data_IF_992720853444
#
_entry.id   IF_992720853444
#
_cell.length_a   1.000
_cell.length_b   1.000
_cell.length_c   1.000
_cell.angle_alpha   90.00
_cell.angle_beta   90.00
_cell.angle_gamma   90.00
#
_symmetry.space_group_name_H-M   'P 1'
#
loop_
_entity.id
_entity.type
_entity.pdbx_description
1 polymer ?
#
# COMPACT_ATOMS: atom_id res chain seq x y z
N UNK A 1 5.58 -18.61 14.72
CA UNK A 1 6.97 -17.48 13.29
C UNK A 1 7.36 -16.94 14.63
N UNK A 2 8.49 -16.04 14.52
CA UNK A 2 8.60 -15.20 15.18
C UNK A 2 8.77 -14.03 14.78
N UNK A 3 8.68 -12.84 15.18
CA UNK A 3 8.18 -11.66 14.86
C UNK A 3 8.97 -10.96 13.83
N UNK A 4 10.41 -11.62 13.88
CA UNK A 4 11.55 -11.32 13.11
C UNK A 4 11.57 -11.94 11.78
N UNK A 5 10.87 -13.47 11.97
CA UNK A 5 10.59 -13.97 10.50
C UNK A 5 9.18 -13.47 10.06
N UNK A 6 8.28 -13.11 10.60
CA UNK A 6 6.91 -12.74 10.18
C UNK A 6 7.44 -11.34 9.03
N UNK A 7 8.64 -10.40 9.67
CA UNK A 7 8.86 -9.39 8.84
C UNK A 7 9.77 -9.32 7.95
N UNK A 8 10.34 -10.80 7.74
CA UNK A 8 11.27 -10.87 6.35
C UNK A 8 10.35 -11.50 5.81
N UNK A 9 9.50 -12.51 5.96
CA UNK A 9 8.21 -12.65 5.47
C UNK A 9 7.31 -11.80 4.46
N UNK A 10 7.20 -11.08 5.14
CA UNK A 10 6.18 -9.65 4.44
C UNK A 10 7.31 -8.53 3.42
N UNK A 11 8.49 -8.42 4.22
CA UNK A 11 9.27 -7.40 3.11
C UNK A 11 9.63 -8.38 1.97
N UNK A 12 9.98 -9.48 2.08
CA UNK A 12 10.19 -10.29 0.73
C UNK A 12 9.11 -10.31 0.08
N UNK A 13 7.92 -10.50 0.55
CA UNK A 13 6.67 -10.49 -0.80
C UNK A 13 6.36 -9.19 -0.87
N UNK A 14 6.40 -8.30 -0.55
CA UNK A 14 6.45 -6.72 -1.00
C UNK A 14 7.63 -6.48 -1.90
N UNK A 15 8.42 -7.06 -1.62
CA UNK A 15 9.89 -6.66 -2.48
C UNK A 15 9.45 -7.52 -3.47
N UNK A 16 8.83 -8.49 -3.82
CA UNK A 16 8.64 -9.37 -5.04
C UNK A 16 7.34 -8.72 -5.66
N UNK A 17 6.31 -8.14 -5.10
CA UNK A 17 4.56 -7.64 -5.36
C UNK A 17 5.08 -6.10 -5.53
N UNK A 18 5.65 -5.55 -6.64
CA UNK A 18 5.17 -4.07 -6.80
C UNK A 18 4.48 -3.74 -7.02
N UNK A 19 3.45 -3.93 -7.76
CA UNK A 19 2.01 -3.55 -8.08
C UNK A 19 1.22 -3.43 -6.43
N UNK A 20 0.70 -2.50 -6.16
CA UNK A 20 -0.37 -2.59 -5.18
C UNK A 20 -2.01 -1.76 -5.18
N UNK A 21 -2.78 -1.86 -4.91
CA UNK A 21 -3.78 -0.75 -4.70
C UNK A 21 -4.17 -0.04 -3.41
N UNK A 22 -3.33 0.94 -3.68
CA UNK A 22 -3.68 2.27 -2.67
C UNK A 22 -5.17 2.95 -2.51
N UNK A 23 -5.52 2.45 -1.60
CA UNK A 23 -6.97 2.87 -0.56
C UNK A 23 -6.15 4.21 -0.05
N UNK A 24 -7.49 5.23 -0.22
CA UNK A 24 -7.22 6.71 0.26
C UNK A 24 -9.18 7.19 0.17
N UNK A 25 -9.31 8.18 0.98
CA UNK A 25 -10.61 8.65 1.09
C UNK A 25 -10.86 9.51 1.09
N UNK A 26 -11.80 10.06 0.48
CA UNK A 26 -12.35 11.47 -0.10
C UNK A 26 -12.81 12.25 0.88
N UNK A 27 -13.28 13.41 1.20
CA UNK A 27 -14.04 14.30 1.49
C UNK A 27 -15.08 13.91 2.12
N UNK A 28 -15.71 12.88 1.20
CA UNK A 28 -16.92 12.80 1.78
C UNK A 28 -17.48 11.13 2.01
N UNK A 29 -16.23 10.95 2.59
CA UNK A 29 -16.20 9.58 3.65
C UNK A 29 -16.19 8.41 2.43
N UNK A 30 -15.85 8.41 1.28
CA UNK A 30 -16.31 7.36 -0.27
C UNK A 30 -14.79 7.16 -0.01
N UNK A 31 -14.46 5.46 0.06
CA UNK A 31 -13.11 4.72 -0.60
C UNK A 31 -12.95 5.18 -2.08
N UNK A 32 -11.71 5.54 -2.29
CA UNK A 32 -11.17 5.49 -3.98
C UNK A 32 -9.98 4.59 -3.99
N UNK A 33 -9.72 4.09 -4.93
CA UNK A 33 -8.90 2.65 -5.01
C UNK A 33 -7.69 2.63 -6.13
N UNK A 34 -6.62 3.04 -6.38
CA UNK A 34 -5.79 3.05 -7.34
C UNK A 34 -4.98 1.76 -7.54
N UNK A 35 -4.23 1.36 -8.44
CA UNK A 35 -3.34 0.32 -8.52
C UNK A 35 -2.32 1.26 -8.95
N UNK A 36 -1.11 0.85 -8.21
CA UNK A 36 -0.06 1.68 -8.72
C UNK A 36 1.46 0.71 -8.15
N UNK A 37 2.42 1.58 -8.99
CA UNK A 37 4.00 0.76 -8.60
C UNK A 37 3.99 1.41 -7.11
N UNK A 38 4.29 0.31 -6.08
CA UNK A 38 5.18 0.76 -4.80
C UNK A 38 6.36 0.12 -4.74
N UNK A 39 7.19 0.90 -4.18
CA UNK A 39 8.62 0.44 -3.49
C UNK A 39 8.38 0.35 -2.09
N UNK A 40 9.88 0.11 -1.14
CA UNK A 40 9.71 -0.23 -0.23
C UNK A 40 11.08 -0.30 0.22
N UNK A 41 11.12 0.24 1.66
CA UNK A 41 12.17 0.44 2.61
C UNK A 41 12.20 -0.90 3.48
N UNK A 42 13.53 -0.95 3.72
CA UNK A 42 14.00 -2.26 4.90
C UNK A 42 13.09 -2.12 6.20
N UNK A 43 12.69 -0.79 6.20
CA UNK A 43 11.85 -0.74 7.54
C UNK A 43 9.94 -0.72 7.49
N UNK A 44 9.54 -0.90 6.35
CA UNK A 44 9.10 -1.00 5.80
C UNK A 44 8.10 -0.21 5.83
N UNK A 45 8.45 1.00 5.41
CA UNK A 45 7.90 2.18 4.79
C UNK A 45 7.27 2.15 3.16
N UNK A 46 6.65 2.05 2.71
CA UNK A 46 5.82 2.11 1.26
C UNK A 46 6.15 3.26 0.81
N UNK A 47 6.62 3.52 -0.48
CA UNK A 47 7.11 5.10 -1.37
C UNK A 47 6.34 4.55 -2.69
N UNK A 48 5.39 5.60 -3.04
CA UNK A 48 4.52 5.73 -4.26
C UNK A 48 4.45 7.32 -4.73
N UNK A 49 4.52 7.22 -6.12
CA UNK A 49 4.50 9.10 -6.61
C UNK A 49 3.08 9.09 -6.91
N UNK A 50 2.69 10.37 -6.58
CA UNK A 50 1.60 11.03 -7.26
C UNK A 50 1.73 12.27 -7.64
N UNK A 51 1.08 12.59 -8.77
CA UNK A 51 0.98 13.94 -8.94
C UNK A 51 -0.16 14.66 -8.46
N UNK A 52 0.02 16.02 -8.02
CA UNK A 52 -0.67 16.98 -7.33
C UNK A 52 -1.81 16.81 -7.25
N UNK A 53 -2.22 16.85 -8.84
CA UNK A 53 -3.29 16.97 -9.56
C UNK A 53 -4.36 15.76 -9.69
N UNK A 54 -3.72 14.88 -9.21
CA UNK A 54 -4.99 13.65 -8.94
C UNK A 54 -5.88 13.34 -7.42
N UNK A 55 -6.73 12.77 -7.73
CA UNK A 55 -7.62 12.57 -6.93
C UNK A 55 -6.88 12.11 -5.37
N UNK A 56 -6.32 11.14 -4.93
CA UNK A 56 -5.84 10.52 -4.23
C UNK A 56 -4.34 11.18 -3.45
N UNK A 57 -4.05 12.27 -4.11
CA UNK A 57 -3.09 13.44 -3.22
C UNK A 57 -3.86 14.57 -2.86
N UNK A 58 -5.48 14.87 -3.41
CA UNK A 58 -5.95 15.85 -2.71
C UNK A 58 -6.65 15.11 -1.47
N UNK A 59 -6.76 14.05 -1.16
CA UNK A 59 -7.69 12.86 -0.57
C UNK A 59 -6.65 12.88 0.97
N UNK A 60 -5.29 12.40 0.31
CA UNK A 60 -4.44 12.33 1.82
C UNK A 60 -3.91 13.66 2.11
N UNK A 61 -4.24 14.43 1.55
CA UNK A 61 -4.02 16.20 1.91
C UNK A 61 -4.51 16.58 3.00
N UNK A 62 -6.22 15.84 3.03
CA UNK A 62 -7.29 15.77 4.00
C UNK A 62 -7.48 14.68 4.78
N UNK A 63 -7.52 13.57 4.59
CA UNK A 63 -7.15 12.26 5.37
C UNK A 63 -5.71 11.64 4.79
N UNK A 64 -4.99 11.22 6.44
CA UNK A 64 -3.92 10.58 5.74
C UNK A 64 -4.02 9.20 6.08
N UNK A 65 -4.72 8.77 6.22
CA UNK A 65 -5.46 7.76 6.38
C UNK A 65 -5.13 6.40 5.00
N UNK A 66 -4.90 5.69 5.15
CA UNK A 66 -4.26 5.11 4.13
C UNK A 66 -3.86 3.60 3.97
N UNK A 67 -4.24 2.68 3.10
CA UNK A 67 -4.43 1.39 2.87
C UNK A 67 -3.96 1.17 1.23
N UNK A 68 -2.76 -0.40 2.03
CA UNK A 68 -2.44 -0.35 0.81
C UNK A 68 -2.64 -2.43 0.40
N UNK A 69 -2.90 -2.87 -0.36
CA UNK A 69 -3.01 -3.93 -0.77
C UNK A 69 -1.98 -4.62 -2.22
N UNK A 70 -1.65 -5.97 -2.08
CA UNK A 70 -0.48 -6.87 -2.73
C UNK A 70 -0.71 -8.49 -2.94
N UNK A 71 -0.44 -8.79 -4.26
CA UNK A 71 -0.89 -10.67 -3.68
C UNK A 71 -2.05 -10.40 -4.90
N UNK A 72 -1.94 -10.22 -5.97
CA UNK A 72 -2.56 -10.47 -7.58
C UNK A 72 -2.88 -11.89 -7.52
N UNK A 73 -1.30 -12.53 -7.30
CA UNK A 73 -1.32 -13.55 -8.14
C UNK A 73 -2.66 -15.24 -7.88
N UNK A 74 -2.70 -15.26 -8.97
CA UNK A 74 -3.78 -16.52 -8.59
C UNK A 74 -3.31 -18.19 -8.22
N UNK A 75 -1.99 -17.97 -8.36
CA UNK A 75 -1.02 -19.22 -8.09
C UNK A 75 -0.29 -19.12 -6.88
N UNK A 76 -0.35 -18.07 -6.56
CA UNK A 76 0.20 -18.00 -4.91
C UNK A 76 -0.57 -17.95 -3.50
N UNK A 77 -1.81 -17.30 -3.47
CA UNK A 77 -2.86 -17.24 -2.97
C UNK A 77 -2.59 -16.85 -1.23
N UNK A 78 -1.50 -15.54 -1.67
CA UNK A 78 -0.96 -14.60 -0.12
C UNK A 78 -1.29 -13.29 -0.55
N UNK A 79 -1.85 -12.93 0.31
CA UNK A 79 -2.00 -11.43 0.15
C UNK A 79 -1.46 -10.78 1.34
N UNK A 80 -0.97 -9.26 1.26
CA UNK A 80 -0.79 -8.44 2.12
C UNK A 80 -1.28 -7.11 2.13
N UNK A 81 -2.43 -6.81 3.34
CA UNK A 81 -2.82 -5.69 3.59
C UNK A 81 -2.17 -4.41 4.77
N UNK A 82 -1.67 -3.84 4.28
CA UNK A 82 -0.81 -2.49 5.18
C UNK A 82 -1.69 -1.50 5.17
N UNK A 83 -1.69 -1.14 6.59
CA UNK A 83 -2.20 0.29 6.94
C UNK A 83 -1.66 1.20 7.69
N UNK A 84 -2.05 2.49 7.35
CA UNK A 84 -0.97 3.58 7.92
C UNK A 84 -1.42 5.04 7.15
N UNK A 85 -0.59 5.91 7.47
CA UNK A 85 -0.73 6.83 7.37
C UNK A 85 0.53 7.52 6.12
N UNK A 86 -0.06 8.40 4.96
CA UNK A 86 1.00 9.04 3.82
C UNK A 86 0.50 10.52 3.88
#
# INVERSE_FOLDING_TARGET
MSEEKKRVKILNFIKKEKIGVVSTVNSGGSPEAATMVVSQTDDLNLIFQTPNHYRKYQNLKKNPHVAVTFGFSIEEFITVQYEGTA
#
